data_IF_163366220567
#
_entry.id   IF_163366220567
#
_cell.length_a   1.000
_cell.length_b   1.000
_cell.length_c   1.000
_cell.angle_alpha   90.00
_cell.angle_beta   90.00
_cell.angle_gamma   90.00
#
_symmetry.space_group_name_H-M   'P 1'
#
loop_
_entity.id
_entity.type
_entity.pdbx_description
1 polymer ?
#
# COMPACT_ATOMS: atom_id res chain seq x y z
N UNK A 1 14.22 -35.93 32.43
CA UNK A 1 14.65 -36.36 30.76
C UNK A 1 13.52 -36.13 30.09
N UNK A 2 12.17 -36.13 30.44
CA UNK A 2 11.34 -36.30 29.22
C UNK A 2 10.07 -35.13 29.20
N UNK A 3 10.84 -34.68 30.38
CA UNK A 3 9.30 -33.14 30.75
C UNK A 3 10.14 -32.09 29.41
N UNK A 4 11.88 -32.28 29.59
CA UNK A 4 12.47 -31.21 28.91
C UNK A 4 12.42 -31.47 27.34
N UNK A 5 11.85 -32.70 27.04
CA UNK A 5 11.61 -33.04 25.41
C UNK A 5 10.19 -32.29 25.12
N UNK A 6 9.50 -32.51 25.73
CA UNK A 6 8.12 -31.91 26.01
C UNK A 6 8.13 -30.33 25.70
N UNK A 7 9.04 -29.65 26.54
CA UNK A 7 8.82 -28.39 26.47
C UNK A 7 9.57 -27.92 25.59
N UNK A 8 10.52 -28.35 24.65
CA UNK A 8 11.12 -28.38 23.37
C UNK A 8 10.37 -27.86 22.48
N UNK A 9 9.08 -28.65 21.94
CA UNK A 9 8.56 -29.44 21.05
C UNK A 9 7.35 -28.38 21.15
N UNK A 10 6.71 -27.83 22.54
CA UNK A 10 6.17 -26.68 22.70
C UNK A 10 5.93 -25.32 22.43
N UNK A 11 8.03 -25.07 22.82
CA UNK A 11 8.13 -23.86 22.33
C UNK A 11 8.30 -23.88 20.59
N UNK A 12 8.62 -24.87 20.10
CA UNK A 12 8.72 -24.42 18.53
C UNK A 12 7.39 -24.40 18.26
N UNK A 13 6.81 -25.21 18.12
CA UNK A 13 5.42 -24.98 17.83
C UNK A 13 4.74 -23.61 17.83
N UNK A 14 5.04 -22.74 18.73
CA UNK A 14 4.77 -21.54 19.03
C UNK A 14 5.22 -20.54 17.53
N UNK A 15 6.48 -20.75 17.53
CA UNK A 15 7.16 -20.28 16.05
C UNK A 15 6.74 -20.40 15.07
N UNK A 16 6.22 -21.61 14.78
CA UNK A 16 5.45 -21.62 13.50
C UNK A 16 4.27 -20.58 13.44
N UNK A 17 3.43 -20.70 14.42
CA UNK A 17 2.09 -19.73 14.07
C UNK A 17 2.46 -18.38 14.43
N UNK A 18 3.57 -17.77 14.57
CA UNK A 18 3.90 -16.37 14.53
C UNK A 18 4.52 -16.18 13.38
N UNK A 19 4.90 -17.33 12.73
CA UNK A 19 5.29 -17.52 10.90
C UNK A 19 4.06 -16.80 10.42
N UNK A 20 2.97 -17.22 10.57
CA UNK A 20 1.52 -17.23 9.99
C UNK A 20 1.40 -15.86 10.15
N UNK A 21 1.34 -14.72 10.80
CA UNK A 21 0.94 -13.94 11.23
C UNK A 21 1.42 -12.79 10.07
N UNK A 22 2.63 -12.98 9.88
CA UNK A 22 3.31 -11.66 9.06
C UNK A 22 2.42 -11.64 7.43
N UNK A 23 1.78 -12.09 7.12
CA UNK A 23 1.79 -12.14 5.78
C UNK A 23 0.50 -11.76 5.67
N UNK A 24 -0.05 -10.53 5.53
CA UNK A 24 -0.86 -9.37 5.25
C UNK A 24 -0.55 -8.55 4.72
N UNK A 25 -0.04 -8.37 3.58
CA UNK A 25 0.04 -6.97 2.53
C UNK A 25 -1.38 -6.86 1.93
N UNK A 26 -2.04 -7.65 1.37
CA UNK A 26 -3.02 -7.17 0.33
C UNK A 26 -4.12 -6.62 0.90
N UNK A 27 -4.39 -6.83 2.01
CA UNK A 27 -6.16 -5.90 2.04
C UNK A 27 -5.89 -4.30 2.65
N UNK A 28 -4.12 -4.47 2.63
CA UNK A 28 -3.66 -3.17 3.36
C UNK A 28 -3.79 -1.92 1.96
N UNK A 29 -3.39 -2.83 0.64
CA UNK A 29 -3.03 -1.71 -0.73
C UNK A 29 -4.88 -1.36 -0.93
N UNK A 30 -6.04 -2.14 -0.30
CA UNK A 30 -6.58 -2.34 -1.19
C UNK A 30 -7.62 -0.75 -0.60
N UNK A 31 -7.30 -0.86 0.77
CA UNK A 31 -7.83 0.14 2.11
C UNK A 31 -7.48 1.28 1.45
N UNK A 32 -6.27 1.83 0.04
CA UNK A 32 -5.77 3.27 0.00
C UNK A 32 -6.50 3.82 -0.75
N UNK A 33 -6.34 5.29 -0.45
CA UNK A 33 -7.79 6.10 -1.23
C UNK A 33 -6.74 6.65 -2.20
N UNK A 34 -7.51 7.54 -3.11
CA UNK A 34 -6.63 8.32 -3.87
C UNK A 34 -7.82 9.45 -3.76
N UNK A 35 -7.20 10.70 -3.05
CA UNK A 35 -7.82 11.95 -2.95
C UNK A 35 -7.32 12.83 -3.52
N UNK A 36 -7.85 14.35 -2.92
CA UNK A 36 -7.57 15.68 -3.82
C UNK A 36 -6.64 16.37 -2.92
N UNK A 37 -5.84 17.47 -3.04
CA UNK A 37 -5.61 18.29 -1.77
C UNK A 37 -6.40 18.46 -1.06
N UNK A 38 -7.64 19.27 -1.09
CA UNK A 38 -8.59 19.46 -0.54
C UNK A 38 -9.17 18.28 0.28
N UNK A 39 -9.06 17.70 0.35
CA UNK A 39 -9.48 16.52 0.81
C UNK A 39 -8.01 16.12 2.47
N UNK A 40 -7.16 16.46 1.85
CA UNK A 40 -6.09 16.08 2.99
C UNK A 40 -6.60 17.09 4.14
N UNK A 41 -7.37 18.65 3.49
CA UNK A 41 -7.71 19.34 4.58
C UNK A 41 -8.35 19.02 5.74
N UNK A 42 -9.46 18.01 5.08
CA UNK A 42 -10.81 17.49 5.85
C UNK A 42 -10.50 16.71 6.73
N UNK A 43 -9.46 15.60 6.06
CA UNK A 43 -9.50 14.48 6.71
C UNK A 43 -8.17 14.70 7.36
N UNK A 44 -7.68 15.61 8.11
CA UNK A 44 -6.38 16.13 8.55
C UNK A 44 -5.48 14.47 8.46
N UNK A 45 -4.51 15.29 7.44
CA UNK A 45 -3.67 14.55 6.83
C UNK A 45 -2.28 14.97 6.62
N UNK A 46 -1.17 14.25 7.14
CA UNK A 46 0.06 14.26 7.28
C UNK A 46 0.44 13.51 5.44
N UNK A 47 1.34 14.76 5.12
CA UNK A 47 2.13 14.37 3.70
C UNK A 47 3.56 13.58 4.23
N UNK A 48 3.59 12.85 3.75
CA UNK A 48 4.50 11.39 3.96
C UNK A 48 6.10 11.69 2.48
N UNK A 49 5.83 11.51 1.29
CA UNK A 49 6.80 11.69 0.49
C UNK A 49 6.22 11.48 -0.57
N UNK A 50 6.80 11.97 -1.28
CA UNK A 50 6.88 11.54 -3.19
C UNK A 50 7.17 10.77 -3.58
N UNK A 51 6.00 10.06 -4.43
CA UNK A 51 6.24 8.75 -5.23
C UNK A 51 6.06 8.72 -6.60
N UNK A 52 6.71 8.19 -7.28
CA UNK A 52 6.67 7.79 -8.23
C UNK A 52 6.35 6.15 -8.64
N UNK A 53 5.60 6.11 -9.74
CA UNK A 53 4.34 4.45 -10.12
C UNK A 53 4.62 4.60 -11.47
N UNK A 54 4.74 3.32 -12.24
CA UNK A 54 4.96 3.24 -13.84
C UNK A 54 3.98 1.59 -13.93
N UNK A 55 3.35 1.84 -14.77
CA UNK A 55 2.58 0.44 -15.37
C UNK A 55 3.28 0.33 -16.43
N UNK A 56 3.89 -0.68 -16.52
CA UNK A 56 4.15 -0.88 -18.25
C UNK A 56 3.40 -0.92 -19.19
N UNK A 57 3.64 -0.83 -20.62
CA UNK A 57 2.68 -1.07 -21.59
C UNK A 57 2.28 -2.16 -21.60
N UNK A 58 0.94 -2.14 -21.97
CA UNK A 58 0.15 -3.85 -22.23
C UNK A 58 -0.57 -3.67 -23.22
N UNK A 59 -1.68 -4.48 -23.42
CA UNK A 59 -2.63 -4.34 -24.88
C UNK A 59 -3.70 -2.75 -24.63
N UNK A 60 -3.95 -2.56 -23.49
CA UNK A 60 -5.01 -1.26 -23.53
C UNK A 60 -4.16 -0.03 -22.55
N UNK A 61 -4.69 0.66 -22.74
CA UNK A 61 -4.23 2.49 -22.23
C UNK A 61 -5.03 2.21 -20.75
N UNK A 62 -6.23 1.55 -20.69
CA UNK A 62 -6.80 1.47 -19.21
C UNK A 62 -6.25 0.29 -18.49
N UNK A 63 -5.36 -0.70 -18.93
CA UNK A 63 -4.60 -1.71 -18.25
C UNK A 63 -3.65 -1.07 -17.74
N UNK A 64 -2.64 -0.47 -18.21
CA UNK A 64 -1.73 0.45 -18.07
C UNK A 64 -1.71 1.64 -17.16
N UNK A 65 -3.11 2.00 -17.01
CA UNK A 65 -3.16 3.31 -16.08
C UNK A 65 -3.60 2.65 -14.57
N UNK A 66 -4.44 1.56 -14.78
CA UNK A 66 -4.98 0.68 -13.77
C UNK A 66 -3.51 -0.25 -12.97
N UNK A 67 -2.57 -0.36 -13.71
CA UNK A 67 -1.44 -1.21 -13.31
C UNK A 67 -0.83 -0.41 -12.49
N UNK A 68 -0.34 1.49 -12.84
CA UNK A 68 0.19 2.10 -12.45
C UNK A 68 -0.43 2.77 -10.97
N UNK A 69 -1.64 2.67 -11.21
CA UNK A 69 -2.45 2.91 -9.74
C UNK A 69 -2.26 2.15 -9.18
N UNK A 70 -2.35 0.87 -9.05
CA UNK A 70 -1.99 -0.36 -8.14
C UNK A 70 -0.31 -0.31 -7.72
N UNK A 71 0.69 -0.08 -8.41
CA UNK A 71 1.87 0.17 -8.12
C UNK A 71 1.89 1.61 -6.88
N UNK A 72 1.22 3.06 -7.75
CA UNK A 72 1.36 3.65 -6.52
C UNK A 72 1.14 3.89 -5.25
N UNK A 73 -0.55 2.61 -4.74
CA UNK A 73 -1.06 2.19 -4.13
C UNK A 73 0.12 1.60 -3.07
N UNK A 74 0.43 0.35 -3.72
CA UNK A 74 1.69 -0.34 -3.46
C UNK A 74 3.06 0.42 -2.74
N UNK A 75 3.39 1.44 -3.34
CA UNK A 75 4.49 2.53 -2.86
C UNK A 75 3.68 2.93 -1.39
N UNK A 76 2.54 3.46 -1.43
CA UNK A 76 1.88 4.18 -0.39
C UNK A 76 2.07 3.32 0.97
N UNK A 77 1.72 2.08 0.94
CA UNK A 77 1.34 1.52 1.76
C UNK A 77 3.14 1.09 2.22
N UNK A 78 4.02 1.16 1.60
CA UNK A 78 5.46 0.98 2.26
C UNK A 78 6.11 1.93 2.53
N UNK A 79 5.42 3.36 2.38
CA UNK A 79 5.68 4.54 3.10
C UNK A 79 4.38 5.02 4.16
N UNK A 80 4.32 3.77 4.73
CA UNK A 80 3.25 3.91 5.77
C UNK A 80 2.00 4.54 5.65
N UNK A 81 1.63 4.81 4.50
CA UNK A 81 0.30 5.96 4.26
C UNK A 81 -1.03 4.98 4.21
N UNK A 82 -1.43 6.06 4.28
CA UNK A 82 -3.53 4.97 3.61
C UNK A 82 -4.12 6.17 2.48
N UNK A 83 -3.51 7.13 2.29
CA UNK A 83 -3.82 8.13 1.07
C UNK A 83 -3.27 8.32 0.02
N UNK A 84 -3.25 8.71 -1.15
CA UNK A 84 -2.60 9.26 -1.77
C UNK A 84 -3.54 10.36 -2.52
N UNK A 85 -2.51 11.80 -3.27
CA UNK A 85 -2.84 12.33 -4.04
C UNK A 85 -2.03 12.15 -5.42
N UNK A 86 -2.58 12.35 -6.78
CA UNK A 86 -1.99 12.35 -7.79
C UNK A 86 -1.35 13.71 -8.22
N UNK A 87 -0.23 14.12 -8.44
CA UNK A 87 -0.22 15.37 -9.24
C UNK A 87 0.12 15.34 -10.54
N UNK A 88 0.22 14.11 -11.19
CA UNK A 88 0.74 13.84 -12.92
C UNK A 88 0.16 12.87 -13.02
N UNK A 89 0.50 12.44 -14.35
CA UNK A 89 -0.41 11.41 -15.04
C UNK A 89 0.61 11.16 -16.50
N UNK A 90 0.98 10.80 -17.05
CA UNK A 90 1.66 10.73 -17.83
C UNK A 90 1.65 9.40 -18.94
N UNK A 91 0.71 9.25 -20.28
CA UNK A 91 1.19 7.93 -20.81
C UNK A 91 1.85 8.41 -22.06
N UNK A 92 2.65 7.63 -21.98
CA UNK A 92 3.77 7.39 -23.11
C UNK A 92 4.31 5.92 -23.79
N UNK A 93 4.68 6.08 -24.76
CA UNK A 93 4.94 4.51 -25.31
C UNK A 93 5.41 3.05 -24.33
N UNK A 94 6.17 3.81 -23.45
CA UNK A 94 7.06 2.75 -22.77
C UNK A 94 5.74 1.85 -21.42
N UNK A 95 4.53 3.31 -21.34
CA UNK A 95 3.45 2.48 -20.48
C UNK A 95 3.00 3.95 -19.57
N UNK A 96 2.42 3.94 -18.60
CA UNK A 96 1.83 4.73 -17.99
C UNK A 96 2.25 5.37 -16.79
N UNK A 97 3.01 6.30 -16.38
CA UNK A 97 3.22 7.11 -15.41
C UNK A 97 2.91 8.12 -14.13
N UNK A 98 2.69 7.27 -13.12
CA UNK A 98 2.00 8.31 -11.85
C UNK A 98 2.79 8.80 -10.93
N UNK A 99 2.97 10.45 -10.97
CA UNK A 99 3.69 11.04 -9.75
C UNK A 99 2.89 11.98 -8.67
N UNK A 100 2.95 11.72 -7.56
CA UNK A 100 2.34 11.98 -6.65
C UNK A 100 2.50 11.89 -5.25
N UNK A 101 1.94 12.36 -3.58
CA UNK A 101 2.09 12.28 -2.75
C UNK A 101 1.92 10.99 -1.95
N UNK A 102 2.33 10.43 -1.00
CA UNK A 102 2.04 9.71 0.13
C UNK A 102 1.60 10.60 1.17
N UNK A 103 0.68 10.09 1.56
CA UNK A 103 -0.26 10.72 2.55
C UNK A 103 -1.18 9.60 3.93
N UNK A 104 -0.66 9.93 5.41
CA UNK A 104 -1.64 9.39 6.28
C UNK A 104 -2.64 10.48 6.72
N UNK A 105 -3.82 9.98 6.82
CA UNK A 105 -5.44 10.62 6.50
C UNK A 105 -5.49 9.95 8.20
N UNK A 106 -5.88 10.44 9.32
CA UNK A 106 -6.83 10.05 10.60
C UNK A 106 -8.36 9.50 10.37
N UNK A 107 -8.88 10.18 9.84
CA UNK A 107 -10.27 10.23 9.16
C UNK A 107 -10.96 9.53 8.31
N UNK A 108 -9.51 8.99 7.66
CA UNK A 108 -10.09 8.12 6.45
C UNK A 108 -11.30 7.35 5.84
N UNK A 109 -11.47 6.87 7.16
CA UNK A 109 -12.41 5.82 6.96
C UNK A 109 -13.90 5.93 7.59
N UNK A 110 -13.70 6.75 7.88
CA UNK A 110 -15.07 7.99 8.36
C UNK A 110 -15.95 8.98 7.50
N UNK A 111 -15.03 9.70 6.38
CA UNK A 111 -15.77 10.29 5.86
C UNK A 111 -15.50 10.06 4.06
N UNK A 112 -15.01 9.59 4.02
CA UNK A 112 -14.68 8.45 2.01
C UNK A 112 -14.80 6.84 2.25
#
# INVERSE_FOLDING_TARGET
>A
MKQKMKNILTTSFMFLLFGCLSTQPIDTVSQVKIINFQQTKDLDCTQIDLIEAFGKKSMTADADRRNAITEFKNKIVEKGGNAGVILNQLNSKAGFKISGYAWNCEDLNERV
#
